data_IF_201153272453
#
_entry.id   IF_201153272453
#
_cell.length_a   1.000
_cell.length_b   1.000
_cell.length_c   1.000
_cell.angle_alpha   90.00
_cell.angle_beta   90.00
_cell.angle_gamma   90.00
#
_symmetry.space_group_name_H-M   'P 1'
#
loop_
_entity.id
_entity.type
_entity.pdbx_description
1 polymer ?
#
# COMPACT_ATOMS: atom_id res chain seq x y z
N UNK A 1 -1.88 -18.82 29.28
CA UNK A 1 -0.47 -18.81 29.17
C UNK A 1 -0.47 -19.29 27.68
N UNK A 2 -0.50 -20.63 26.72
CA UNK A 2 -0.21 -21.04 25.86
C UNK A 2 -0.97 -19.85 24.90
N UNK A 3 -2.03 -19.41 25.20
CA UNK A 3 -2.85 -18.19 24.08
C UNK A 3 -1.92 -17.20 23.90
N UNK A 4 -1.15 -16.90 24.66
CA UNK A 4 -0.32 -15.34 24.77
C UNK A 4 1.02 -15.80 24.04
N UNK A 5 1.75 -16.87 24.14
CA UNK A 5 2.82 -17.33 23.01
C UNK A 5 1.93 -17.92 22.25
N UNK A 6 1.49 -18.28 21.62
CA UNK A 6 0.22 -17.87 20.35
C UNK A 6 0.62 -17.39 19.30
N UNK A 7 -0.05 -16.18 20.37
CA UNK A 7 -0.62 -14.75 19.29
C UNK A 7 0.82 -14.14 19.17
N UNK A 8 1.67 -13.93 20.50
CA UNK A 8 3.34 -13.43 20.06
C UNK A 8 3.99 -14.10 18.82
N UNK A 9 4.09 -15.62 18.41
CA UNK A 9 4.46 -16.11 17.72
C UNK A 9 3.83 -15.52 16.16
N UNK A 10 2.41 -15.62 15.58
CA UNK A 10 1.56 -15.28 14.70
C UNK A 10 1.97 -13.97 14.63
N UNK A 11 2.47 -13.17 15.62
CA UNK A 11 2.27 -11.62 14.85
C UNK A 11 4.23 -11.27 14.80
N UNK A 12 5.12 -12.27 15.34
CA UNK A 12 6.30 -12.66 14.62
C UNK A 12 6.38 -12.57 13.52
N UNK A 13 5.53 -13.81 13.05
CA UNK A 13 5.67 -14.50 11.61
C UNK A 13 5.54 -13.38 11.01
N UNK A 14 4.36 -12.71 11.11
CA UNK A 14 3.64 -11.55 10.21
C UNK A 14 4.50 -10.30 10.04
N UNK A 15 5.36 -10.16 10.93
CA UNK A 15 6.52 -8.98 10.70
C UNK A 15 7.32 -9.18 10.26
N UNK A 16 7.84 -10.75 9.90
CA UNK A 16 8.87 -11.31 9.46
C UNK A 16 8.46 -11.63 7.98
N UNK A 17 7.63 -11.32 7.33
CA UNK A 17 6.44 -11.66 6.07
C UNK A 17 7.64 -10.95 4.96
N UNK A 18 8.19 -11.73 3.81
CA UNK A 18 9.36 -11.04 2.81
C UNK A 18 8.48 -10.48 2.15
N UNK A 19 8.60 -8.57 2.21
CA UNK A 19 7.60 -7.65 1.58
C UNK A 19 8.28 -7.89 0.28
N UNK A 20 9.33 -8.55 -0.27
CA UNK A 20 9.77 -8.26 -2.00
C UNK A 20 8.79 -9.43 -2.27
N UNK A 21 8.18 -10.44 -2.00
CA UNK A 21 6.93 -11.44 -2.50
C UNK A 21 5.65 -10.61 -1.94
N UNK A 22 5.66 -9.30 -2.24
CA UNK A 22 4.44 -8.98 -2.33
C UNK A 22 4.25 -7.69 -3.62
N UNK A 23 5.27 -8.13 -4.40
CA UNK A 23 5.49 -7.18 -5.64
C UNK A 23 3.96 -7.39 -6.44
N UNK A 24 3.39 -6.77 -6.80
CA UNK A 24 2.28 -6.78 -8.29
C UNK A 24 2.83 -6.49 -9.35
N UNK A 25 2.67 -6.88 -10.87
CA UNK A 25 3.51 -5.90 -11.53
C UNK A 25 1.94 -4.78 -12.10
N UNK A 26 2.60 -3.66 -12.52
CA UNK A 26 1.43 -2.73 -13.36
C UNK A 26 0.31 -3.71 -13.97
N UNK A 27 0.80 -4.38 -15.15
CA UNK A 27 -0.02 -4.89 -15.71
C UNK A 27 -1.29 -5.63 -15.17
N UNK A 28 -1.10 -6.55 -14.08
CA UNK A 28 -1.71 -7.15 -13.28
C UNK A 28 -2.56 -6.40 -12.33
N UNK A 29 -1.56 -5.03 -11.79
CA UNK A 29 -2.19 -4.51 -11.06
C UNK A 29 -3.73 -3.81 -11.73
N UNK A 30 -2.89 -3.48 -13.01
CA UNK A 30 -4.11 -2.34 -13.50
C UNK A 30 -5.27 -3.44 -14.29
N UNK A 31 -5.30 -4.59 -14.82
CA UNK A 31 -6.30 -5.45 -14.70
C UNK A 31 -7.48 -5.42 -13.70
N UNK A 32 -6.65 -5.72 -12.24
CA UNK A 32 -7.23 -5.97 -11.10
C UNK A 32 -8.25 -4.80 -10.93
N UNK A 33 -7.63 -3.69 -10.91
CA UNK A 33 -8.48 -2.44 -10.53
C UNK A 33 -9.12 -1.76 -11.37
N UNK A 34 -9.27 -2.67 -12.54
CA UNK A 34 -10.59 -2.50 -13.82
C UNK A 34 -11.21 -3.44 -13.55
N UNK A 35 -11.65 -4.18 -12.62
CA UNK A 35 -12.16 -5.43 -12.69
C UNK A 35 -13.12 -5.55 -11.37
N UNK A 36 -12.09 -5.29 -10.47
CA UNK A 36 -12.47 -5.12 -8.69
C UNK A 36 -12.24 -3.81 -8.02
N UNK A 37 -13.62 -3.90 -7.35
CA UNK A 37 -14.72 -2.60 -7.16
C UNK A 37 -13.58 -2.31 -5.59
N UNK A 38 -12.92 -3.06 -4.91
CA UNK A 38 -12.80 -2.84 -3.41
C UNK A 38 -11.25 -2.83 -3.16
N UNK A 39 -10.41 -2.61 -4.06
CA UNK A 39 -9.29 -2.32 -3.92
C UNK A 39 -8.94 -0.79 -3.57
N UNK A 40 -7.87 -0.76 -2.77
CA UNK A 40 -7.56 0.74 -2.22
C UNK A 40 -6.17 0.55 -3.02
N UNK A 41 -5.79 1.66 -3.54
CA UNK A 41 -4.73 2.48 -4.54
C UNK A 41 -4.23 3.46 -3.81
N UNK A 42 -3.05 3.15 -3.12
CA UNK A 42 -2.31 4.03 -2.07
C UNK A 42 -1.22 4.41 -2.45
N UNK A 43 -1.03 5.60 -2.44
CA UNK A 43 0.20 6.51 -2.52
C UNK A 43 0.84 7.09 -1.43
N UNK A 44 2.14 6.73 -1.30
CA UNK A 44 2.37 7.17 -0.38
C UNK A 44 3.81 8.35 -0.45
N UNK A 45 3.98 8.96 -1.59
CA UNK A 45 4.40 10.04 -2.08
C UNK A 45 4.01 11.38 -1.09
N UNK A 46 4.61 12.46 -1.48
CA UNK A 46 4.25 14.25 -0.93
C UNK A 46 3.13 14.04 -1.33
N UNK A 47 2.78 15.31 -1.15
CA UNK A 47 1.53 16.38 -1.55
C UNK A 47 1.62 16.59 -2.81
N UNK A 48 2.83 17.29 -3.05
CA UNK A 48 3.61 17.76 -4.04
C UNK A 48 3.57 16.87 -4.76
N UNK A 49 3.93 15.71 -5.06
CA UNK A 49 4.06 14.72 -5.86
C UNK A 49 2.88 14.23 -6.45
N UNK A 50 2.24 14.29 -5.48
CA UNK A 50 0.91 13.63 -5.84
C UNK A 50 -0.18 14.60 -7.02
N UNK A 51 0.13 16.09 -6.84
CA UNK A 51 -0.41 17.14 -7.49
C UNK A 51 -0.06 16.77 -8.96
N UNK A 52 1.04 16.87 -9.03
CA UNK A 52 1.65 17.13 -10.11
C UNK A 52 1.70 15.87 -11.27
N UNK A 53 1.19 14.87 -11.07
CA UNK A 53 0.79 13.34 -11.18
C UNK A 53 0.62 12.13 -10.22
N UNK A 54 -0.18 11.21 -10.68
CA UNK A 54 -0.74 10.48 -9.58
C UNK A 54 -1.59 9.28 -10.53
N UNK A 55 -1.58 8.40 -10.32
CA UNK A 55 -2.54 6.87 -10.91
C UNK A 55 -4.26 7.76 -10.59
N UNK A 56 -5.03 7.64 -11.36
CA UNK A 56 -6.55 8.05 -11.01
C UNK A 56 -6.76 7.04 -9.88
N UNK A 57 -7.58 7.42 -9.33
CA UNK A 57 -8.42 6.86 -8.06
C UNK A 57 -7.66 5.96 -6.92
N UNK A 58 -6.44 7.17 -6.75
CA UNK A 58 -5.46 6.73 -5.41
C UNK A 58 -6.25 7.92 -4.61
N UNK A 59 -5.93 7.18 -3.15
CA UNK A 59 -5.57 7.92 -2.43
C UNK A 59 -4.34 8.32 -1.89
N UNK A 60 -4.40 9.69 -1.34
CA UNK A 60 -2.62 9.93 -0.81
C UNK A 60 -2.79 10.01 0.26
N UNK A 61 -1.73 8.95 1.48
CA UNK A 61 -1.50 9.26 2.76
C UNK A 61 0.25 9.02 2.41
N UNK A 62 0.95 10.24 2.73
CA UNK A 62 2.14 10.57 2.77
C UNK A 62 3.21 9.06 3.96
N UNK A 63 3.89 9.24 3.69
CA UNK A 63 4.92 8.34 3.99
C UNK A 63 4.31 8.10 5.41
N UNK A 64 5.62 9.25 6.26
CA UNK A 64 5.61 10.22 7.41
C UNK A 64 4.42 10.38 8.16
N UNK A 65 3.23 10.47 7.66
CA UNK A 65 1.98 10.48 8.19
C UNK A 65 1.12 9.26 8.40
N UNK A 66 1.49 8.04 7.94
CA UNK A 66 0.83 6.69 7.40
C UNK A 66 0.21 6.01 8.21
N UNK A 67 1.48 6.06 9.74
CA UNK A 67 1.44 5.23 10.70
C UNK A 67 0.42 5.95 11.51
N UNK A 68 0.13 7.37 11.41
CA UNK A 68 -0.79 8.06 12.14
C UNK A 68 -1.90 7.85 11.93
N UNK A 69 -2.65 8.07 10.83
CA UNK A 69 -3.51 8.28 9.83
C UNK A 69 -3.88 7.05 9.42
N UNK A 70 -3.34 6.06 9.18
CA UNK A 70 -3.61 4.41 8.65
C UNK A 70 -4.95 4.32 8.98
N UNK A 71 -5.48 4.06 10.41
CA UNK A 71 -6.61 3.53 11.19
C UNK A 71 -7.67 4.31 10.87
N UNK A 72 -7.71 5.29 10.95
CA UNK A 72 -8.79 6.33 10.43
C UNK A 72 -8.69 6.16 8.16
N UNK A 73 -8.12 6.35 7.99
CA UNK A 73 -7.89 6.31 6.45
C UNK A 73 -8.31 5.21 6.19
N UNK A 74 -7.71 4.16 6.44
CA UNK A 74 -7.53 2.28 5.73
C UNK A 74 -8.73 1.88 7.52
N UNK A 75 -9.59 1.88 7.36
CA UNK A 75 -10.49 0.81 8.49
C UNK A 75 -10.78 -0.21 8.38
N UNK A 76 -10.53 -0.59 7.00
CA UNK A 76 -10.89 -2.16 6.70
C UNK A 76 -9.56 -3.00 6.44
N UNK A 77 -9.00 -3.38 7.56
CA UNK A 77 -7.52 -4.01 7.52
C UNK A 77 -7.15 -5.42 6.52
N UNK A 78 -8.46 -5.86 6.23
CA UNK A 78 -8.41 -7.33 5.21
C UNK A 78 -8.89 -6.34 3.63
N UNK A 79 -8.81 -5.24 3.82
CA UNK A 79 -9.26 -4.73 2.09
C UNK A 79 -7.80 -5.18 1.27
N UNK A 80 -7.59 -5.43 0.03
CA UNK A 80 -6.59 -5.39 -0.53
C UNK A 80 -5.84 -4.35 -1.04
N UNK A 81 -4.62 -3.93 -0.76
CA UNK A 81 -4.00 -2.35 -0.88
C UNK A 81 -2.91 -2.61 -1.77
N UNK A 82 -2.72 -1.89 -2.32
CA UNK A 82 -1.96 -1.94 -3.57
C UNK A 82 -1.30 -0.33 -2.97
N UNK A 83 0.04 -0.15 -2.92
CA UNK A 83 1.04 0.87 -2.66
C UNK A 83 1.73 0.83 -3.51
N UNK A 84 1.90 2.24 -4.10
CA UNK A 84 3.02 3.25 -4.49
C UNK A 84 3.48 4.16 -4.47
N UNK A 85 4.87 4.49 -4.69
CA UNK A 85 5.64 5.90 -4.45
C UNK A 85 5.88 6.20 -5.73
N UNK A 86 6.87 6.84 -5.83
CA UNK A 86 7.82 7.66 -7.20
C UNK A 86 8.59 6.22 -7.77
N UNK A 87 9.33 5.97 -7.09
CA UNK A 87 10.53 4.54 -7.38
C UNK A 87 10.62 3.06 -6.77
N UNK A 88 9.53 3.02 -5.90
CA UNK A 88 9.82 1.54 -5.23
C UNK A 88 10.55 1.47 -3.32
N UNK A 89 11.22 2.90 -3.00
CA UNK A 89 11.56 2.74 -1.44
C UNK A 89 10.19 3.01 -0.63
N UNK A 90 9.59 3.96 -0.94
CA UNK A 90 8.71 4.22 0.17
C UNK A 90 8.08 3.75 0.17
N UNK A 91 7.13 2.53 -0.95
CA UNK A 91 5.62 1.67 -1.10
C UNK A 91 6.59 0.40 -0.14
N UNK A 92 7.84 0.30 -0.19
CA UNK A 92 8.28 -1.33 0.52
C UNK A 92 8.20 -0.35 1.81
N UNK A 93 8.59 0.63 2.30
CA UNK A 93 8.24 0.73 3.47
C UNK A 93 7.20 1.12 4.36
N UNK A 94 5.88 1.47 3.25
CA UNK A 94 4.95 1.46 3.47
C UNK A 94 4.22 0.36 3.67
N UNK A 95 4.63 -1.11 3.25
CA UNK A 95 4.06 -1.94 3.24
C UNK A 95 4.05 -2.36 4.48
N UNK A 96 5.80 -2.86 4.95
CA UNK A 96 6.37 -3.06 6.55
C UNK A 96 5.53 -2.10 7.51
N UNK A 97 4.99 -1.40 7.09
CA UNK A 97 4.74 -0.27 7.98
C UNK A 97 3.04 -0.85 8.19
N UNK A 98 2.56 -1.40 7.09
CA UNK A 98 0.75 -1.55 7.57
C UNK A 98 1.12 -3.27 7.95
N UNK A 99 1.50 -3.89 7.40
CA UNK A 99 1.85 -5.25 8.07
C UNK A 99 2.21 -5.16 9.65
N UNK A 100 2.92 -4.11 10.04
CA UNK A 100 3.29 -4.41 11.42
C UNK A 100 1.79 -3.65 12.22
N UNK A 101 0.85 -2.82 11.39
CA UNK A 101 -0.41 -2.20 12.27
C UNK A 101 -1.12 -3.09 11.97
N UNK A 102 -1.30 -4.44 11.30
CA UNK A 102 -1.95 -5.66 11.78
C UNK A 102 -2.69 -5.67 9.78
N UNK A 103 -2.15 -4.57 8.85
CA UNK A 103 -2.53 -4.88 7.77
C UNK A 103 -2.56 -6.51 6.87
N UNK A 104 -3.35 -7.12 6.22
CA UNK A 104 -3.11 -8.58 5.70
C UNK A 104 -3.11 -8.81 4.64
N UNK A 105 -3.51 -7.59 3.55
CA UNK A 105 -3.42 -8.06 1.61
C UNK A 105 -2.86 -6.76 1.26
N UNK A 106 -1.91 -6.77 1.56
CA UNK A 106 -1.06 -6.26 0.83
C UNK A 106 -0.55 -6.24 -0.56
N UNK A 107 -0.04 -5.13 -1.21
CA UNK A 107 0.80 -5.63 -2.47
C UNK A 107 1.60 -4.15 -2.36
N UNK A 108 3.06 -4.50 -2.97
CA UNK A 108 3.69 -3.38 -3.45
C UNK A 108 3.53 -3.15 -5.07
N UNK A 109 2.79 -2.47 -5.39
CA UNK A 109 2.89 -1.52 -7.31
C UNK A 109 4.27 -1.42 -7.35
N UNK A 110 4.91 -0.94 -6.44
CA UNK A 110 6.59 -0.20 -6.43
C UNK A 110 6.45 1.58 -6.82
N UNK A 111 7.21 1.76 -8.20
CA UNK A 111 7.35 3.09 -8.55
C UNK A 111 6.48 3.55 -9.88
N UNK A 112 5.43 5.03 -9.38
CA UNK A 112 5.01 5.45 -11.05
C UNK A 112 5.62 5.41 -11.73
N UNK A 113 7.18 5.86 -11.47
CA UNK A 113 7.76 5.92 -13.24
C UNK A 113 7.57 4.98 -13.78
N UNK A 114 7.41 3.30 -13.74
CA UNK A 114 7.13 2.25 -14.57
C UNK A 114 5.29 2.08 -14.65
N UNK A 115 4.19 2.56 -14.60
CA UNK A 115 2.94 2.73 -14.49
C UNK A 115 3.00 3.20 -16.07
N UNK A 116 3.12 2.16 -17.07
CA UNK A 116 2.35 2.54 -18.23
C UNK A 116 1.23 3.20 -19.01
N UNK A 117 0.43 3.39 -17.85
CA UNK A 117 -0.88 3.71 -17.95
C UNK A 117 -1.29 5.18 -17.87
N UNK A 118 -2.55 5.37 -17.64
CA UNK A 118 -2.86 7.00 -17.50
C UNK A 118 -2.82 7.53 -16.38
N UNK A 119 -2.01 8.64 -15.86
CA UNK A 119 -1.99 9.48 -14.91
C UNK A 119 -2.78 10.80 -15.18
N UNK A 120 -3.03 11.44 -13.73
CA UNK A 120 -3.57 12.37 -13.78
C UNK A 120 -3.11 13.49 -13.11
N UNK A 121 -3.51 14.88 -12.77
CA UNK A 121 -2.95 16.05 -12.49
C UNK A 121 -3.95 16.46 -11.59
N UNK A 122 -3.39 17.14 -10.16
CA UNK A 122 -4.70 17.86 -9.24
C UNK A 122 -4.48 16.75 -8.00
N UNK A 123 -6.04 17.93 -7.27
CA UNK A 123 -6.01 16.78 -6.17
C UNK A 123 -6.88 16.12 -5.83
N UNK A 124 -7.11 15.68 -7.45
CA UNK A 124 -8.43 14.72 -7.17
C UNK A 124 -7.66 13.54 -8.72
#
# INVERSE_FOLDING_TARGET
MIVGVIIIWLYGKYADKDVNKLRIDPSEAKKRLDTEKDIILLDVRTEKEYVENHIPRSTLIPLNVLAREAGQKLPNKQAAIFVYCRSGNRSKAAVKMLLKLGYSNLYNLGGIIRWPYKTVSGKK
#
